data_IF_076910471807
#
_entry.id   IF_076910471807
#
_cell.length_a   1.000
_cell.length_b   1.000
_cell.length_c   1.000
_cell.angle_alpha   90.00
_cell.angle_beta   90.00
_cell.angle_gamma   90.00
#
_symmetry.space_group_name_H-M   'P 1'
#
loop_
_entity.id
_entity.type
_entity.pdbx_description
1 polymer ?
#
# COMPACT_ATOMS: atom_id res chain seq x y z
N UNK A 1 -48.64 39.88 47.50
CA UNK A 1 -49.10 38.76 47.64
C UNK A 1 -48.51 38.63 45.97
N UNK A 2 -47.31 37.80 45.76
CA UNK A 2 -46.76 37.32 44.56
C UNK A 2 -47.42 35.94 44.31
N UNK A 3 -48.11 35.75 43.26
CA UNK A 3 -48.78 34.63 43.53
C UNK A 3 -48.15 33.31 42.68
N UNK A 4 -48.01 32.24 43.42
CA UNK A 4 -46.95 30.85 42.85
C UNK A 4 -47.23 30.61 41.49
N UNK A 5 -48.06 31.20 40.66
CA UNK A 5 -47.44 30.85 39.45
C UNK A 5 -47.03 31.41 38.80
N UNK A 6 -46.21 32.49 39.34
CA UNK A 6 -45.11 33.00 38.62
C UNK A 6 -43.67 32.40 38.73
N UNK A 7 -43.41 31.67 39.88
CA UNK A 7 -42.26 31.26 40.77
C UNK A 7 -42.36 30.06 39.70
N UNK A 8 -43.29 29.09 39.38
CA UNK A 8 -43.28 28.05 38.59
C UNK A 8 -42.72 28.04 37.19
N UNK A 9 -43.38 29.49 36.69
CA UNK A 9 -43.07 29.73 34.85
C UNK A 9 -41.64 29.77 34.78
N UNK A 10 -41.20 30.77 35.79
CA UNK A 10 -39.57 31.03 35.86
C UNK A 10 -38.46 29.96 36.00
N UNK A 11 -39.17 29.31 36.99
CA UNK A 11 -38.12 27.62 37.10
C UNK A 11 -38.46 26.89 35.72
N UNK A 12 -39.20 26.89 35.29
CA UNK A 12 -39.59 26.28 33.98
C UNK A 12 -38.62 26.58 32.44
N UNK A 13 -38.52 27.87 32.87
CA UNK A 13 -37.79 28.91 31.36
C UNK A 13 -36.26 28.39 31.87
N UNK A 14 -35.79 28.65 33.29
CA UNK A 14 -34.69 28.40 33.15
C UNK A 14 -33.88 26.94 33.34
N UNK A 15 -35.18 25.94 33.85
CA UNK A 15 -34.66 24.48 33.48
C UNK A 15 -34.45 24.60 31.71
N UNK A 16 -35.77 24.95 31.08
CA UNK A 16 -35.60 24.98 29.21
C UNK A 16 -34.14 25.24 28.73
N UNK A 17 -33.72 26.78 29.38
CA UNK A 17 -32.39 27.32 29.17
C UNK A 17 -31.39 26.29 29.52
N UNK A 18 -31.14 25.33 30.63
CA UNK A 18 -29.73 24.67 30.29
C UNK A 18 -29.65 23.05 30.00
N UNK A 19 -30.86 22.98 29.19
CA UNK A 19 -31.24 21.73 28.39
C UNK A 19 -30.61 22.01 27.47
N UNK A 20 -30.15 23.28 26.60
CA UNK A 20 -29.35 23.60 24.82
C UNK A 20 -28.17 23.72 25.21
N UNK A 21 -27.54 23.43 26.45
CA UNK A 21 -25.75 22.74 26.10
C UNK A 21 -26.08 21.55 24.83
N UNK A 22 -26.04 22.07 24.08
CA UNK A 22 -25.81 20.92 22.70
C UNK A 22 -24.56 20.85 23.01
N UNK A 23 -23.95 19.51 22.79
CA UNK A 23 -22.73 19.03 22.50
C UNK A 23 -22.21 19.66 21.38
N UNK A 24 -21.29 20.85 22.19
CA UNK A 24 -20.67 21.43 20.62
C UNK A 24 -19.53 20.33 19.98
N UNK A 25 -20.38 20.00 18.86
CA UNK A 25 -19.42 18.93 17.22
C UNK A 25 -18.04 19.73 17.65
N UNK A 26 -17.27 18.70 18.36
CA UNK A 26 -16.01 18.97 18.32
C UNK A 26 -15.67 19.29 17.06
N UNK A 27 -15.00 21.08 16.58
CA UNK A 27 -14.99 21.26 15.56
C UNK A 27 -13.16 20.53 14.86
N UNK A 28 -13.56 19.71 14.26
CA UNK A 28 -12.86 18.28 13.51
C UNK A 28 -11.32 19.41 12.88
N UNK A 29 -9.93 19.53 13.16
CA UNK A 29 -9.36 19.73 12.48
C UNK A 29 -8.10 19.23 12.03
N UNK A 30 -8.00 19.30 10.87
CA UNK A 30 -7.60 18.40 9.69
C UNK A 30 -6.03 18.26 10.47
N UNK A 31 -5.28 18.62 10.76
CA UNK A 31 -3.96 18.00 11.89
C UNK A 31 -4.19 17.24 12.90
N UNK A 32 -5.37 16.91 13.69
CA UNK A 32 -5.39 16.03 14.49
C UNK A 32 -5.08 14.46 14.40
N UNK A 33 -4.85 14.00 14.95
CA UNK A 33 -4.72 12.01 14.62
C UNK A 33 -6.36 11.55 15.07
N UNK A 34 -6.55 10.69 13.84
CA UNK A 34 -7.39 9.86 14.05
C UNK A 34 -7.40 8.86 13.79
N UNK A 35 -8.37 7.71 13.85
CA UNK A 35 -8.48 6.56 13.47
C UNK A 35 -9.84 6.44 12.95
N UNK A 36 -10.21 6.25 11.51
CA UNK A 36 -11.37 5.58 11.15
C UNK A 36 -11.16 4.12 10.47
N UNK A 37 -12.88 3.47 11.05
CA UNK A 37 -13.18 2.32 10.02
C UNK A 37 -14.36 2.09 9.57
N UNK A 38 -14.32 2.03 8.11
CA UNK A 38 -15.44 1.79 7.14
C UNK A 38 -16.15 0.72 7.16
N UNK A 39 -17.01 0.60 7.69
CA UNK A 39 -18.28 -0.61 7.52
C UNK A 39 -19.08 -0.47 6.43
N UNK A 40 -19.73 -1.79 6.03
CA UNK A 40 -20.84 -1.63 4.76
C UNK A 40 -21.73 -2.03 6.06
N UNK A 41 -23.35 -1.60 5.06
CA UNK A 41 -24.45 -1.47 5.94
C UNK A 41 -24.75 -3.09 5.93
N UNK A 42 -24.79 -4.10 5.49
CA UNK A 42 -24.64 -5.47 5.65
C UNK A 42 -23.88 -6.24 6.35
N UNK A 43 -22.79 -5.69 6.21
CA UNK A 43 -21.71 -6.59 7.19
C UNK A 43 -21.05 -7.58 6.20
N UNK A 44 -21.63 -7.89 5.22
CA UNK A 44 -21.30 -9.74 4.44
C UNK A 44 -19.86 -9.57 3.69
N UNK A 45 -19.05 -8.13 3.50
CA UNK A 45 -18.44 -8.18 2.94
C UNK A 45 -16.93 -8.67 3.56
N UNK A 46 -15.50 -8.69 2.80
CA UNK A 46 -14.53 -9.03 3.12
C UNK A 46 -13.64 -7.95 2.83
N UNK A 47 -13.13 -6.75 3.25
CA UNK A 47 -12.37 -5.53 2.64
C UNK A 47 -10.62 -6.17 2.94
N UNK A 48 -9.74 -5.65 1.84
CA UNK A 48 -8.15 -5.81 1.39
C UNK A 48 -7.93 -4.44 1.17
N UNK A 49 -8.01 -3.62 1.55
CA UNK A 49 -7.29 -2.71 1.30
C UNK A 49 -5.87 -2.74 0.56
N UNK A 50 -5.26 -2.19 -0.28
CA UNK A 50 -4.85 -2.33 -1.63
C UNK A 50 -3.52 -1.17 -1.34
N UNK A 51 -3.91 0.02 -1.94
CA UNK A 51 -3.32 1.54 -1.88
C UNK A 51 -4.14 2.54 -1.89
N UNK A 52 -3.43 3.19 -1.36
CA UNK A 52 -3.92 5.11 -0.86
C UNK A 52 -3.40 6.11 -1.67
N UNK A 53 -3.96 7.31 -1.87
CA UNK A 53 -3.66 8.01 -2.39
C UNK A 53 -4.52 9.84 -1.86
N UNK A 54 -3.88 10.32 -1.80
CA UNK A 54 -4.53 11.76 -1.28
C UNK A 54 -4.98 12.43 -2.77
N UNK A 55 -6.01 12.87 -2.30
CA UNK A 55 -6.52 13.51 -3.72
C UNK A 55 -6.43 15.13 -3.64
N UNK A 56 -6.77 15.41 -4.98
CA UNK A 56 -6.46 17.48 -4.91
C UNK A 56 -7.28 18.32 -4.16
N UNK A 57 -8.07 17.51 -3.27
CA UNK A 57 -9.62 18.21 -2.58
C UNK A 57 -8.71 17.10 -0.84
N UNK A 58 -7.76 17.39 -0.67
CA UNK A 58 -7.29 16.94 0.17
C UNK A 58 -7.37 15.37 1.26
N UNK A 59 -8.50 15.38 0.42
CA UNK A 59 -9.47 14.07 0.66
C UNK A 59 -8.28 12.44 0.25
N UNK A 60 -8.66 11.48 0.54
CA UNK A 60 -8.60 10.24 0.52
C UNK A 60 -8.92 9.39 -0.88
N UNK A 61 -8.51 8.79 -1.59
CA UNK A 61 -8.79 7.72 -2.09
C UNK A 61 -7.97 6.33 -1.78
N UNK A 62 -9.27 5.04 -1.90
CA UNK A 62 -8.72 4.07 -1.15
C UNK A 62 -8.79 3.01 -2.01
N UNK A 63 -8.02 1.96 -2.69
CA UNK A 63 -8.52 0.69 -3.50
C UNK A 63 -7.93 0.19 -2.82
N UNK A 64 -9.13 -0.99 -3.10
CA UNK A 64 -9.29 -2.28 -2.21
C UNK A 64 -9.48 -3.44 -2.93
N UNK A 65 -9.58 -4.72 -2.42
CA UNK A 65 -10.54 -5.78 -2.72
C UNK A 65 -11.55 -6.19 -2.19
N UNK A 66 -12.78 -6.77 -2.36
CA UNK A 66 -13.27 -7.51 -1.50
C UNK A 66 -13.93 -8.71 -1.94
N UNK A 67 -14.39 -9.81 -1.23
CA UNK A 67 -14.42 -10.75 -1.25
C UNK A 67 -13.67 -12.40 -1.70
N UNK A 68 -12.05 -11.49 -1.91
CA UNK A 68 -11.02 -12.46 -2.35
C UNK A 68 -10.65 -11.33 -4.12
N UNK A 69 -11.29 -11.43 -4.88
CA UNK A 69 -10.78 -10.36 -6.50
C UNK A 69 -11.77 -9.00 -6.51
N UNK A 70 -13.10 -8.76 -6.64
CA UNK A 70 -13.59 -7.81 -6.61
C UNK A 70 -12.86 -6.70 -6.36
N UNK A 71 -13.24 -5.47 -6.85
CA UNK A 71 -12.34 -4.34 -7.06
C UNK A 71 -13.42 -3.04 -6.28
N UNK A 72 -13.14 -2.36 -5.60
CA UNK A 72 -13.88 -1.23 -4.52
C UNK A 72 -12.57 -0.07 -4.59
N UNK A 73 -13.77 1.29 -4.63
CA UNK A 73 -12.95 2.33 -4.32
C UNK A 73 -13.76 3.06 -3.20
N UNK A 74 -13.37 3.67 -2.09
CA UNK A 74 -13.41 4.24 -0.68
C UNK A 74 -13.12 5.89 -1.11
N UNK A 75 -13.65 6.62 -1.52
CA UNK A 75 -13.53 7.98 -1.13
C UNK A 75 -13.75 8.90 -0.06
N UNK A 76 -12.86 9.28 1.08
CA UNK A 76 -13.17 10.42 1.86
C UNK A 76 -12.38 11.89 1.76
N UNK A 77 -13.18 12.00 2.60
CA UNK A 77 -12.82 13.83 2.87
C UNK A 77 -11.44 13.99 3.28
N UNK A 78 -10.77 15.23 3.91
CA UNK A 78 -9.40 15.68 4.27
C UNK A 78 -9.45 15.00 6.25
N UNK A 79 -10.79 14.49 6.65
CA UNK A 79 -11.54 14.29 8.35
C UNK A 79 -11.53 13.00 7.96
N UNK A 80 -11.44 12.14 7.31
CA UNK A 80 -11.07 10.82 6.85
C UNK A 80 -13.05 10.35 7.10
N UNK A 81 -14.50 11.41 6.23
CA UNK A 81 -15.15 10.51 6.86
C UNK A 81 -15.51 10.64 5.62
N UNK A 82 -16.37 9.62 4.98
CA UNK A 82 -16.91 8.76 3.84
C UNK A 82 -17.32 9.71 2.76
N UNK A 83 -17.25 10.00 1.64
CA UNK A 83 -18.22 10.67 0.93
C UNK A 83 -19.14 10.17 -0.18
N UNK A 84 -18.24 8.61 -1.19
CA UNK A 84 -18.59 8.03 -1.45
C UNK A 84 -18.04 6.68 -2.02
N UNK A 85 -18.48 5.77 -2.00
CA UNK A 85 -17.96 4.38 -2.19
C UNK A 85 -18.39 3.80 -4.18
N UNK A 86 -17.73 3.19 -4.85
CA UNK A 86 -17.66 2.20 -5.85
C UNK A 86 -17.10 0.73 -5.85
N UNK A 87 -18.19 -0.16 -6.25
CA UNK A 87 -17.92 -1.28 -6.82
C UNK A 87 -17.89 -1.20 -8.31
N UNK A 88 -16.67 -1.82 -8.96
CA UNK A 88 -16.57 -1.95 -10.10
C UNK A 88 -17.11 -3.18 -10.41
N UNK A 89 -17.46 -3.37 -11.67
CA UNK A 89 -18.52 -4.03 -12.82
C UNK A 89 -17.76 -5.47 -12.43
N UNK A 90 -18.15 -6.73 -12.70
CA UNK A 90 -17.62 -8.15 -11.89
C UNK A 90 -16.55 -8.35 -13.29
N UNK A 91 -16.90 -7.94 -14.30
CA UNK A 91 -15.95 -7.87 -15.70
C UNK A 91 -14.45 -7.67 -15.21
N UNK A 92 -14.14 -6.86 -14.15
CA UNK A 92 -13.11 -6.29 -13.46
C UNK A 92 -12.82 -7.05 -12.69
N UNK A 93 -11.01 -7.15 -12.27
CA UNK A 93 -10.96 -8.17 -11.05
C UNK A 93 -9.44 -8.12 -10.74
N UNK A 94 -9.10 -8.31 -9.60
CA UNK A 94 -7.36 -8.54 -8.94
C UNK A 94 -6.65 -6.87 -9.54
N UNK A 95 -7.33 -5.83 -8.77
CA UNK A 95 -6.45 -4.74 -8.74
C UNK A 95 -5.22 -4.79 -8.43
N UNK A 96 -4.28 -4.46 -8.67
CA UNK A 96 -3.05 -4.38 -8.44
C UNK A 96 -2.74 -3.54 -7.18
N UNK A 97 -2.07 -3.54 -6.18
CA UNK A 97 -1.50 -2.43 -5.45
C UNK A 97 -0.72 -1.21 -5.24
N UNK A 98 -1.57 -0.31 -6.20
CA UNK A 98 -0.75 0.73 -6.67
C UNK A 98 -1.76 1.88 -6.88
N UNK A 99 -2.27 3.02 -6.37
CA UNK A 99 -2.85 3.80 -6.97
C UNK A 99 -2.25 4.82 -7.68
N UNK A 100 -2.00 5.04 -9.07
CA UNK A 100 -1.06 6.25 -9.71
C UNK A 100 -1.77 7.07 -9.48
N UNK A 101 -0.82 8.20 -9.49
CA UNK A 101 -1.32 9.63 -9.82
C UNK A 101 -0.75 10.49 -10.46
N UNK A 102 -0.82 10.87 -11.81
CA UNK A 102 -0.67 11.45 -12.99
C UNK A 102 -1.44 12.40 -13.65
N UNK A 103 -0.43 13.70 -13.84
CA UNK A 103 -1.24 15.01 -14.20
C UNK A 103 -2.88 15.26 -12.94
N UNK A 104 -3.75 15.34 -13.42
CA UNK A 104 -4.75 15.37 -12.91
C UNK A 104 -5.55 14.45 -12.69
N UNK A 105 -5.37 13.09 -13.04
CA UNK A 105 -5.68 11.92 -12.58
C UNK A 105 -5.41 10.91 -12.06
N UNK A 106 -6.27 10.19 -11.26
CA UNK A 106 -6.02 8.74 -10.65
C UNK A 106 -6.13 7.55 -11.68
N UNK A 107 -5.25 6.47 -11.14
CA UNK A 107 -5.11 5.62 -12.02
C UNK A 107 -4.90 4.59 -11.42
N UNK A 108 -5.37 3.09 -11.30
CA UNK A 108 -4.96 1.57 -11.05
C UNK A 108 -5.14 0.58 -12.19
N UNK A 109 -4.14 -0.19 -11.81
CA UNK A 109 -4.28 -1.36 -12.71
C UNK A 109 -5.15 -2.56 -12.58
N UNK A 110 -5.81 -3.40 -13.11
CA UNK A 110 -6.46 -4.75 -13.05
C UNK A 110 -6.55 -5.57 -14.34
N UNK A 111 -7.22 -6.19 -14.45
CA UNK A 111 -7.49 -7.40 -15.21
C UNK A 111 -9.06 -7.77 -15.03
N UNK A 112 -9.34 -8.79 -16.66
CA UNK A 112 -10.92 -9.00 -16.67
C UNK A 112 -10.82 -10.15 -16.11
N UNK A 113 -12.05 -11.21 -16.07
CA UNK A 113 -12.35 -12.00 -15.48
C UNK A 113 -12.25 -13.47 -16.57
N UNK A 114 -12.29 -12.99 -17.71
CA UNK A 114 -12.18 -14.00 -18.91
C UNK A 114 -11.19 -14.07 -19.60
N UNK A 115 -11.03 -13.07 -20.17
CA UNK A 115 -9.45 -13.32 -20.85
C UNK A 115 -8.10 -12.54 -20.02
N UNK A 116 -8.30 -12.61 -18.74
CA UNK A 116 -7.14 -12.21 -17.61
C UNK A 116 -6.36 -10.80 -18.62
N UNK A 117 -6.75 -10.67 -19.60
CA UNK A 117 -6.21 -9.13 -20.30
C UNK A 117 -6.02 -7.61 -18.56
N UNK A 118 -4.99 -7.64 -19.16
CA UNK A 118 -4.60 -5.97 -18.28
C UNK A 118 -4.73 -4.68 -18.81
N UNK A 119 -6.01 -3.95 -17.75
CA UNK A 119 -6.40 -2.89 -17.93
C UNK A 119 -6.12 -1.65 -17.22
N UNK A 120 -5.48 -0.63 -17.52
CA UNK A 120 -5.28 0.23 -17.05
C UNK A 120 -6.92 0.96 -17.04
N UNK A 121 -7.04 1.55 -15.59
CA UNK A 121 -8.54 1.85 -14.83
C UNK A 121 -8.07 3.71 -14.69
N UNK A 122 -9.44 4.16 -14.89
CA UNK A 122 -8.89 5.68 -14.94
C UNK A 122 -10.00 6.15 -13.58
N UNK A 123 -9.56 6.53 -12.33
CA UNK A 123 -11.08 7.38 -11.61
C UNK A 123 -11.43 8.20 -11.82
N UNK A 124 -12.44 8.28 -11.92
CA UNK A 124 -13.49 9.39 -12.52
C UNK A 124 -14.14 9.88 -11.26
N UNK A 125 -13.60 11.13 -10.40
CA UNK A 125 -14.55 11.29 -8.81
C UNK A 125 -15.35 12.80 -9.02
N UNK A 126 -15.77 12.90 -10.40
CA UNK A 126 -17.08 13.68 -10.49
C UNK A 126 -18.24 12.73 -10.59
N UNK A 127 -18.26 11.70 -12.12
CA UNK A 127 -19.04 10.58 -11.46
C UNK A 127 -19.27 9.20 -10.45
N UNK A 128 -17.96 9.76 -9.53
CA UNK A 128 -17.89 8.74 -8.72
C UNK A 128 -17.42 7.64 -9.03
N UNK A 129 -16.61 7.01 -10.09
CA UNK A 129 -16.50 5.60 -10.94
C UNK A 129 -15.23 5.67 -11.52
N UNK A 130 -14.96 4.20 -11.80
CA UNK A 130 -13.88 4.15 -12.84
C UNK A 130 -14.32 3.70 -13.99
N UNK A 131 -13.38 4.25 -15.03
CA UNK A 131 -13.71 3.51 -16.50
C UNK A 131 -12.38 3.20 -17.35
N UNK A 132 -12.35 2.27 -18.19
CA UNK A 132 -11.72 1.96 -18.89
C UNK A 132 -10.47 3.12 -19.74
N UNK A 133 -9.50 2.82 -19.00
CA UNK A 133 -8.36 3.93 -20.05
C UNK A 133 -7.72 2.88 -21.04
N UNK A 134 -6.85 1.98 -21.15
CA UNK A 134 -6.34 1.78 -21.59
C UNK A 134 -6.51 -0.21 -21.38
N UNK A 135 -6.73 -0.95 -22.71
CA UNK A 135 -6.25 -2.17 -22.28
C UNK A 135 -5.22 -2.68 -23.20
N UNK A 136 -4.41 -3.75 -22.52
CA UNK A 136 -2.98 -4.77 -23.05
C UNK A 136 -3.59 -6.10 -22.98
N UNK A 137 -4.49 -6.75 -24.11
CA UNK A 137 -4.62 -8.07 -24.27
C UNK A 137 -3.06 -8.95 -24.12
N UNK A 138 -2.06 -8.19 -24.45
CA UNK A 138 -1.45 -9.34 -24.79
C UNK A 138 -0.47 -9.22 -23.10
N UNK A 139 -0.81 -8.56 -22.15
CA UNK A 139 -0.37 -8.47 -20.92
C UNK A 139 -1.27 -9.63 -20.04
N UNK A 140 -1.16 -10.35 -19.44
CA UNK A 140 -1.82 -11.24 -18.59
C UNK A 140 -1.39 -11.28 -16.91
N UNK A 141 -2.44 -11.06 -15.76
CA UNK A 141 -1.71 -11.73 -14.53
C UNK A 141 -1.15 -10.04 -14.08
N UNK A 142 -1.60 -9.36 -13.82
CA UNK A 142 -0.52 -8.06 -13.62
C UNK A 142 -0.53 -8.60 -12.06
N UNK A 143 0.68 -8.07 -11.65
CA UNK A 143 0.93 -8.70 -9.91
C UNK A 143 1.66 -7.17 -9.15
N UNK A 144 2.06 -5.92 -9.66
CA UNK A 144 2.66 -5.30 -9.27
C UNK A 144 3.05 -4.16 -10.15
N UNK A 145 2.83 -2.50 -9.75
CA UNK A 145 2.99 -1.60 -10.94
C UNK A 145 4.17 -0.87 -10.18
N UNK A 146 4.56 0.12 -10.62
CA UNK A 146 5.88 0.93 -10.30
C UNK A 146 5.66 2.06 -11.20
N UNK A 147 4.98 3.19 -10.79
CA UNK A 147 5.06 5.12 -11.17
C UNK A 147 6.61 5.46 -11.21
N UNK A 148 7.03 5.89 -12.20
CA UNK A 148 7.94 6.81 -12.22
C UNK A 148 7.05 7.97 -12.87
N UNK A 149 8.17 9.53 -13.28
CA UNK A 149 7.64 10.44 -13.83
C UNK A 149 7.47 9.97 -15.43
N UNK A 150 8.12 9.45 -15.46
CA UNK A 150 8.66 8.88 -17.19
C UNK A 150 8.07 8.03 -17.88
N UNK A 151 7.70 7.01 -16.92
CA UNK A 151 7.13 5.71 -17.15
C UNK A 151 6.25 4.98 -16.21
N UNK A 152 5.75 4.12 -16.50
CA UNK A 152 5.02 2.67 -15.89
C UNK A 152 5.46 1.53 -16.09
N UNK A 153 5.87 0.53 -14.86
CA UNK A 153 6.33 -0.51 -15.26
C UNK A 153 5.78 -1.22 -14.78
N UNK A 154 4.79 -2.20 -15.49
CA UNK A 154 3.70 -3.67 -15.23
C UNK A 154 4.60 -4.83 -15.18
N UNK A 155 5.01 -5.42 -13.82
CA UNK A 155 4.82 -6.71 -13.63
C UNK A 155 3.76 -7.76 -13.67
N UNK A 156 4.06 -8.86 -14.47
CA UNK A 156 3.27 -9.68 -14.70
C UNK A 156 3.79 -11.18 -15.05
N UNK A 157 2.58 -12.21 -15.22
CA UNK A 157 2.99 -13.82 -14.99
C UNK A 157 2.55 -13.95 -16.22
N UNK A 158 3.43 -14.76 -17.34
CA UNK A 158 3.73 -15.28 -18.77
C UNK A 158 3.31 -16.64 -18.70
N UNK A 159 2.10 -17.01 -18.35
CA UNK A 159 1.98 -18.56 -18.42
C UNK A 159 2.20 -19.02 -19.75
N UNK A 160 1.96 -19.14 -20.73
CA UNK A 160 2.79 -19.81 -21.82
C UNK A 160 4.30 -20.24 -22.14
N UNK A 161 4.76 -19.67 -20.94
CA UNK A 161 6.17 -19.64 -21.08
C UNK A 161 6.92 -19.44 -19.95
N UNK A 162 6.22 -19.78 -18.72
CA UNK A 162 6.58 -19.72 -17.67
C UNK A 162 7.86 -18.51 -17.23
N UNK A 163 7.34 -17.50 -17.69
CA UNK A 163 8.00 -16.30 -17.03
C UNK A 163 7.13 -15.43 -15.91
N UNK A 164 8.20 -14.33 -15.54
CA UNK A 164 7.50 -13.18 -14.89
C UNK A 164 8.75 -12.15 -15.91
N UNK A 165 7.34 -11.23 -16.47
CA UNK A 165 7.48 -10.39 -17.16
C UNK A 165 7.45 -9.05 -16.79
N UNK A 166 7.90 -8.07 -17.08
CA UNK A 166 8.50 -6.48 -16.74
C UNK A 166 7.80 -6.06 -17.84
N UNK A 167 6.88 -5.03 -18.39
CA UNK A 167 6.40 -4.22 -19.37
C UNK A 167 6.57 -2.80 -19.24
N UNK A 168 7.41 -2.02 -19.60
CA UNK A 168 7.43 -0.37 -19.67
C UNK A 168 6.23 0.14 -20.48
N UNK A 169 5.94 1.04 -19.72
CA UNK A 169 4.70 1.88 -20.46
C UNK A 169 5.56 3.31 -20.80
N UNK A 170 4.83 3.90 -21.47
CA UNK A 170 5.21 5.40 -22.04
C UNK A 170 4.28 6.43 -20.49
N UNK A 171 5.00 7.46 -20.80
CA UNK A 171 4.07 8.20 -19.84
C UNK A 171 2.58 8.09 -20.08
N UNK A 172 1.45 8.43 -21.01
CA UNK A 172 0.59 8.51 -21.35
C UNK A 172 -0.38 7.37 -20.98
N UNK A 173 0.21 6.05 -20.41
CA UNK A 173 -0.05 5.04 -20.46
C UNK A 173 -0.59 4.14 -21.69
N UNK A 174 -0.38 4.65 -22.60
CA UNK A 174 -1.37 4.10 -23.59
C UNK A 174 -0.38 3.34 -24.99
N UNK A 175 1.03 3.37 -24.73
CA UNK A 175 1.65 2.71 -25.39
C UNK A 175 2.75 1.46 -24.93
N UNK A 176 3.39 0.35 -25.11
CA UNK A 176 3.84 -0.18 -24.59
C UNK A 176 5.57 0.08 -25.37
N UNK A 177 6.27 0.77 -24.61
CA UNK A 177 7.59 1.07 -25.35
C UNK A 177 8.62 -0.21 -24.81
N UNK A 178 8.85 -1.00 -24.06
CA UNK A 178 9.99 -1.86 -23.97
C UNK A 178 9.24 -3.24 -23.00
N UNK A 179 9.31 -4.50 -23.28
CA UNK A 179 9.56 -5.29 -22.78
C UNK A 179 10.79 -6.59 -22.16
N UNK A 180 10.43 -6.80 -20.94
CA UNK A 180 11.95 -7.92 -20.42
C UNK A 180 11.12 -8.81 -19.65
N UNK A 181 11.81 -10.01 -19.34
CA UNK A 181 11.58 -11.39 -18.53
C UNK A 181 12.46 -12.07 -18.30
N UNK A 182 11.86 -12.67 -17.44
CA UNK A 182 13.30 -14.16 -16.37
C UNK A 182 12.37 -15.09 -16.58
N UNK A 183 13.46 -16.01 -16.40
CA UNK A 183 12.24 -17.84 -16.67
C UNK A 183 12.25 -18.07 -15.04
N UNK A 184 11.02 -18.80 -15.24
CA UNK A 184 10.74 -19.82 -13.78
C UNK A 184 11.07 -21.16 -13.94
N UNK A 185 10.62 -21.74 -15.33
CA UNK A 185 10.97 -23.08 -15.61
C UNK A 185 9.87 -23.87 -15.21
N UNK A 186 8.77 -23.36 -14.38
CA UNK A 186 7.76 -24.40 -13.76
C UNK A 186 6.95 -23.58 -13.96
N UNK A 187 5.44 -24.09 -13.85
CA UNK A 187 4.43 -23.49 -13.74
C UNK A 187 4.08 -23.07 -12.48
N UNK A 188 3.92 -21.70 -11.80
CA UNK A 188 3.27 -20.79 -10.90
C UNK A 188 2.05 -20.53 -10.79
N UNK A 189 1.00 -20.75 -11.67
CA UNK A 189 0.02 -20.05 -12.07
C UNK A 189 -0.97 -20.31 -10.46
N UNK A 190 -0.61 -21.71 -10.01
CA UNK A 190 -1.66 -21.77 -8.58
C UNK A 190 -1.17 -20.62 -7.95
N UNK A 191 0.16 -20.60 -7.27
CA UNK A 191 0.50 -19.58 -6.25
C UNK A 191 -0.17 -17.95 -6.80
N UNK A 192 0.17 -18.15 -8.08
CA UNK A 192 -0.61 -16.26 -8.42
C UNK A 192 -1.90 -16.43 -8.10
N UNK A 193 -2.58 -17.27 -8.58
CA UNK A 193 -4.15 -16.84 -8.39
C UNK A 193 -4.23 -17.05 -7.06
N UNK A 194 -3.87 -17.88 -6.07
CA UNK A 194 -3.86 -18.15 -4.74
C UNK A 194 -4.08 -16.57 -4.18
N UNK A 195 -2.29 -16.05 -4.39
CA UNK A 195 -1.73 -14.59 -4.47
C UNK A 195 -3.09 -13.24 -4.77
N UNK A 196 -3.58 -13.61 -6.17
CA UNK A 196 -4.15 -12.45 -6.36
C UNK A 196 -5.65 -12.57 -5.64
N UNK A 197 -6.42 -13.83 -5.35
CA UNK A 197 -7.63 -14.05 -4.83
C UNK A 197 -7.77 -14.30 -3.48
N UNK A 198 -6.68 -13.83 -2.69
CA UNK A 198 -6.11 -14.07 -1.20
C UNK A 198 -6.39 -14.82 -0.65
N UNK A 199 -6.12 -16.43 -1.39
CA UNK A 199 -7.06 -17.42 -0.70
C UNK A 199 -5.64 -18.57 -0.19
N UNK A 200 -4.32 -18.34 -0.59
CA UNK A 200 -2.93 -18.92 -0.23
C UNK A 200 -1.78 -17.86 0.25
N UNK A 201 -0.99 -18.19 -0.26
CA UNK A 201 0.04 -17.36 0.31
C UNK A 201 0.53 -16.14 -0.62
N UNK A 202 0.67 -15.31 0.21
CA UNK A 202 0.66 -14.02 -0.38
C UNK A 202 2.09 -13.88 -0.65
N UNK A 203 2.77 -13.49 -1.80
CA UNK A 203 4.33 -13.41 -2.37
C UNK A 203 4.37 -11.43 -2.06
N UNK A 204 5.52 -11.05 -2.15
CA UNK A 204 6.07 -9.88 -2.09
C UNK A 204 6.56 -9.30 -3.18
N UNK A 205 5.69 -9.54 -4.07
CA UNK A 205 5.82 -8.85 -5.39
C UNK A 205 6.13 -7.28 -5.35
N UNK A 206 7.29 -6.80 -6.09
CA UNK A 206 7.67 -5.27 -6.47
C UNK A 206 8.12 -5.18 -7.28
N UNK A 207 8.26 -3.98 -7.69
CA UNK A 207 9.17 -3.26 -8.59
C UNK A 207 9.38 -1.80 -8.46
N UNK A 208 10.88 -1.74 -8.63
CA UNK A 208 10.92 -0.42 -8.36
C UNK A 208 12.21 0.40 -9.45
N UNK A 209 12.20 1.71 -9.75
CA UNK A 209 13.43 2.14 -10.44
C UNK A 209 14.50 2.91 -9.84
N UNK A 210 15.57 2.43 -10.34
CA UNK A 210 16.68 3.58 -9.58
C UNK A 210 16.72 4.67 -9.84
N UNK A 211 16.66 5.74 -8.72
CA UNK A 211 16.73 7.23 -9.26
C UNK A 211 17.86 7.78 -10.26
N UNK A 212 18.29 6.87 -10.31
CA UNK A 212 19.32 6.97 -12.12
C UNK A 212 18.64 6.22 -12.96
N UNK A 213 17.87 6.29 -12.96
CA UNK A 213 16.57 5.01 -13.89
C UNK A 213 17.69 3.81 -14.71
N UNK A 214 19.26 3.38 -14.11
CA UNK A 214 19.99 2.79 -14.85
C UNK A 214 19.09 1.60 -14.67
N UNK A 215 18.79 1.16 -13.49
CA UNK A 215 17.77 -0.14 -13.14
C UNK A 215 16.85 -0.22 -12.98
N UNK A 216 15.88 -1.00 -13.25
CA UNK A 216 14.69 -1.77 -12.56
C UNK A 216 14.94 -3.04 -11.61
N UNK A 217 14.00 -3.27 -10.14
CA UNK A 217 14.14 -3.66 -9.28
C UNK A 217 13.24 -4.33 -9.65
N UNK A 218 13.11 -5.93 -9.41
CA UNK A 218 11.86 -6.81 -9.42
C UNK A 218 11.96 -7.41 -8.84
N UNK A 219 11.17 -8.09 -7.61
CA UNK A 219 10.89 -9.30 -6.74
C UNK A 219 10.20 -9.78 -7.40
N UNK A 220 10.05 -10.97 -7.90
CA UNK A 220 8.91 -12.11 -8.54
C UNK A 220 9.55 -13.52 -8.54
N UNK A 221 9.00 -14.66 -9.37
CA UNK A 221 9.49 -16.04 -9.54
C UNK A 221 10.70 -16.17 -10.59
N UNK A 222 11.73 -16.61 -9.79
CA UNK A 222 13.14 -16.65 -11.28
C UNK A 222 13.34 -17.88 -10.91
N UNK A 223 13.82 -18.67 -11.81
CA UNK A 223 14.93 -19.94 -11.60
C UNK A 223 13.84 -20.98 -10.22
N UNK A 224 13.29 -21.38 -10.39
CA UNK A 224 12.51 -22.18 -9.10
C UNK A 224 12.69 -21.68 -7.74
N UNK A 225 12.36 -20.14 -7.68
CA UNK A 225 12.67 -19.43 -6.23
C UNK A 225 11.98 -17.86 -6.47
N UNK A 226 11.74 -17.59 -5.87
CA UNK A 226 11.29 -15.87 -5.29
C UNK A 226 12.29 -15.23 -5.32
N UNK A 227 12.75 -14.58 -5.92
CA UNK A 227 14.01 -13.95 -6.23
C UNK A 227 14.08 -12.14 -6.50
N UNK A 228 15.14 -11.66 -6.22
CA UNK A 228 14.83 -9.58 -7.03
C UNK A 228 16.02 -9.76 -7.95
N UNK A 229 15.56 -10.04 -9.25
CA UNK A 229 16.25 -9.53 -10.18
C UNK A 229 16.48 -7.68 -10.80
N UNK A 230 17.80 -7.56 -10.95
CA UNK A 230 17.98 -6.59 -11.65
C UNK A 230 18.36 -6.51 -13.21
N UNK A 231 17.40 -5.83 -13.57
CA UNK A 231 17.31 -5.49 -14.89
C UNK A 231 17.93 -3.66 -15.23
N UNK A 232 18.54 -3.34 -16.56
CA UNK A 232 18.83 -2.59 -17.05
C UNK A 232 18.22 -1.86 -17.48
N UNK A 233 18.44 -0.27 -18.09
CA UNK A 233 17.58 0.41 -18.59
C UNK A 233 16.37 0.08 -19.63
N UNK A 234 17.03 -1.16 -20.74
CA UNK A 234 16.53 -2.08 -21.70
C UNK A 234 15.85 -3.22 -21.35
N UNK A 235 15.78 -3.26 -19.94
CA UNK A 235 15.12 -3.91 -19.13
C UNK A 235 15.69 -5.58 -19.43
N UNK A 236 17.15 -5.66 -19.99
CA UNK A 236 17.98 -6.98 -20.16
C UNK A 236 18.20 -7.58 -18.90
N UNK A 237 18.42 -8.78 -18.50
CA UNK A 237 19.18 -9.24 -17.54
C UNK A 237 20.41 -8.61 -16.69
N UNK A 238 20.47 -8.48 -15.73
CA UNK A 238 22.04 -8.13 -15.21
C UNK A 238 22.24 -9.11 -14.05
N UNK A 239 21.36 -8.64 -13.12
CA UNK A 239 22.05 -9.52 -11.75
C UNK A 239 20.63 -10.08 -10.89
N UNK A 240 21.22 -10.90 -10.17
CA UNK A 240 19.91 -11.81 -9.22
C UNK A 240 20.53 -11.84 -7.96
N UNK A 241 19.48 -11.54 -6.88
CA UNK A 241 19.39 -12.18 -5.22
C UNK A 241 18.65 -13.31 -5.14
N UNK A 242 18.88 -14.09 -5.32
CA UNK A 242 17.86 -16.06 -5.37
C UNK A 242 17.35 -15.74 -4.01
N UNK A 243 16.47 -16.00 -3.67
CA UNK A 243 15.73 -16.53 -2.36
C UNK A 243 15.60 -17.67 -1.92
N UNK A 244 15.17 -18.28 -0.78
CA UNK A 244 15.87 -19.99 -0.57
C UNK A 244 14.07 -20.56 -1.15
N UNK A 245 14.15 -20.87 -2.35
CA UNK A 245 12.78 -21.49 -2.75
C UNK A 245 11.53 -20.49 -2.76
N UNK A 246 10.83 -20.60 -2.67
CA UNK A 246 9.56 -19.85 -2.01
C UNK A 246 9.36 -19.16 -0.74
N UNK A 247 10.45 -19.72 0.43
CA UNK A 247 10.25 -19.32 1.89
C UNK A 247 11.61 -18.49 1.87
N UNK A 248 11.92 -17.88 1.33
CA UNK A 248 13.02 -16.61 1.47
C UNK A 248 13.21 -15.89 -0.02
N UNK A 249 13.61 -14.49 0.42
CA UNK A 249 13.89 -13.59 -0.49
C UNK A 249 13.83 -12.22 -0.17
N UNK A 250 13.63 -10.99 -0.96
CA UNK A 250 13.20 -9.75 -0.28
C UNK A 250 12.09 -9.41 -0.15
N UNK A 251 11.51 -9.03 0.59
CA UNK A 251 9.70 -8.88 1.07
C UNK A 251 9.63 -7.12 0.42
N UNK A 252 10.90 -6.30 0.61
CA UNK A 252 10.55 -4.69 0.06
C UNK A 252 11.85 -3.92 -0.16
N UNK A 253 12.32 -3.98 -1.41
CA UNK A 253 13.55 -3.12 -1.49
C UNK A 253 13.25 -1.32 -1.89
N UNK A 254 13.71 -0.58 -1.35
CA UNK A 254 13.54 0.78 -1.64
C UNK A 254 14.82 1.55 -2.53
N UNK A 255 15.15 1.32 -3.15
CA UNK A 255 16.79 1.94 -3.51
C UNK A 255 16.35 3.83 -3.56
N UNK A 256 17.88 4.22 -2.92
CA UNK A 256 18.58 4.86 -2.46
C UNK A 256 19.11 6.10 -3.11
N UNK A 257 19.84 5.48 -4.21
CA UNK A 257 20.49 6.66 -5.37
C UNK A 257 21.92 5.59 -5.41
N UNK A 258 22.39 5.64 -6.03
CA UNK A 258 23.44 4.58 -6.66
C UNK A 258 23.60 3.35 -6.02
N UNK A 259 24.36 2.75 -5.38
CA UNK A 259 24.10 1.24 -5.03
C UNK A 259 23.93 1.14 -3.51
N UNK A 260 22.99 2.04 -3.14
CA UNK A 260 22.58 2.08 -1.85
C UNK A 260 21.33 1.50 -2.00
N UNK A 261 20.26 0.44 -1.16
CA UNK A 261 19.15 0.22 -0.77
C UNK A 261 18.59 0.64 0.17
N UNK A 262 17.76 0.31 1.01
CA UNK A 262 16.52 0.20 2.04
C UNK A 262 15.79 -1.20 1.62
N UNK A 263 15.84 -2.37 2.77
CA UNK A 263 15.50 -3.41 2.05
C UNK A 263 14.69 -4.04 3.65
N UNK A 264 13.88 -4.93 3.11
CA UNK A 264 13.35 -5.77 4.15
C UNK A 264 13.34 -7.88 3.61
N UNK A 265 13.78 -8.20 4.01
CA UNK A 265 14.46 -9.68 3.66
C UNK A 265 13.63 -10.73 4.58
N UNK A 266 13.29 -11.38 3.73
CA UNK A 266 12.01 -13.10 4.69
C UNK A 266 12.75 -13.99 4.77
N UNK A 267 13.16 -15.19 5.74
CA UNK A 267 13.55 -16.18 5.24
C UNK A 267 12.83 -16.85 6.45
N UNK A 268 11.88 -18.05 6.12
CA UNK A 268 10.44 -18.72 6.47
C UNK A 268 9.81 -17.73 7.20
N UNK A 269 9.66 -17.85 8.63
CA UNK A 269 9.17 -17.23 9.74
C UNK A 269 9.48 -15.99 10.15
N UNK A 270 10.95 -15.34 9.51
CA UNK A 270 12.00 -14.09 10.27
C UNK A 270 11.56 -12.99 8.73
N UNK A 271 11.81 -11.76 9.22
CA UNK A 271 11.96 -10.74 9.12
C UNK A 271 12.91 -10.01 9.28
N UNK A 272 14.15 -9.54 8.77
CA UNK A 272 15.34 -8.97 9.28
C UNK A 272 15.14 -7.47 7.88
N UNK A 273 15.86 -6.25 8.62
CA UNK A 273 15.79 -5.46 8.02
C UNK A 273 17.48 -4.91 7.73
N UNK A 274 17.42 -4.05 6.40
CA UNK A 274 19.08 -3.13 6.10
C UNK A 274 18.64 -1.77 5.65
N UNK A 275 18.28 -0.73 6.48
CA UNK A 275 17.70 0.13 5.59
C UNK A 275 19.04 1.31 4.91
N UNK A 276 20.07 0.55 4.99
CA UNK A 276 21.09 0.97 4.25
C UNK A 276 22.15 0.14 3.78
N UNK A 277 21.53 -0.83 2.58
CA UNK A 277 22.29 -2.35 2.08
C UNK A 277 23.01 -1.41 1.62
N UNK A 278 24.43 -2.62 0.52
CA UNK A 278 25.30 -1.87 -0.55
C UNK A 278 25.17 -3.09 -1.38
N UNK A 279 24.00 -3.23 -2.70
CA UNK A 279 24.13 -4.23 -3.50
C UNK A 279 24.56 -4.03 -4.75
N UNK A 280 24.96 -5.17 -5.83
CA UNK A 280 25.39 -4.72 -6.89
C UNK A 280 24.94 -5.12 -7.88
N UNK A 281 24.23 -4.61 -9.22
CA UNK A 281 22.76 -4.52 -9.78
C UNK A 281 23.48 -5.81 -10.58
N UNK A 282 24.79 -6.26 -10.34
CA UNK A 282 25.27 -7.48 -11.72
C UNK A 282 25.77 -8.31 -10.80
N UNK A 283 25.31 -8.65 -9.51
CA UNK A 283 25.73 -9.73 -8.85
C UNK A 283 24.95 -10.93 -9.14
N UNK A 284 25.31 -11.98 -9.05
CA UNK A 284 24.71 -13.18 -8.98
C UNK A 284 24.67 -13.78 -7.55
N UNK A 285 23.82 -13.71 -6.92
CA UNK A 285 23.83 -14.33 -5.20
C UNK A 285 23.26 -14.52 -4.53
N UNK A 286 23.00 -14.90 -2.93
CA UNK A 286 21.47 -15.44 -3.16
C UNK A 286 21.19 -14.12 -1.62
N UNK A 287 19.98 -13.92 -1.58
CA UNK A 287 19.18 -13.08 -0.34
C UNK A 287 19.52 -13.31 0.48
N UNK A 288 19.87 -14.25 1.21
CA UNK A 288 20.44 -14.74 2.55
C UNK A 288 22.23 -14.08 2.90
N UNK A 289 23.10 -14.17 1.93
CA UNK A 289 24.05 -13.22 1.77
C UNK A 289 24.37 -11.31 2.41
N UNK A 290 23.08 -11.43 2.01
CA UNK A 290 22.54 -9.89 2.89
C UNK A 290 22.74 -9.73 3.83
N UNK A 291 23.29 -8.87 4.71
CA UNK A 291 23.82 -8.55 6.36
C UNK A 291 22.75 -7.69 6.45
N UNK A 292 21.87 -8.29 7.21
CA UNK A 292 20.70 -7.59 7.93
C UNK A 292 19.97 -8.09 8.99
N UNK A 293 19.23 -7.00 10.31
CA UNK A 293 18.83 -7.03 11.48
C UNK A 293 17.76 -7.87 11.83
N UNK A 294 17.89 -8.81 12.35
CA UNK A 294 16.38 -9.91 12.74
C UNK A 294 15.55 -8.95 13.66
N UNK A 295 14.11 -9.20 12.76
CA UNK A 295 12.77 -8.71 13.47
C UNK A 295 12.15 -9.51 14.06
N UNK A 296 12.36 -9.87 14.98
CA UNK A 296 11.58 -11.33 15.72
C UNK A 296 9.75 -10.98 15.95
N UNK A 297 10.09 -9.75 16.37
CA UNK A 297 7.96 -9.29 16.41
C UNK A 297 7.45 -9.26 15.45
N UNK A 298 7.96 -9.33 14.33
CA UNK A 298 7.00 -9.28 12.72
C UNK A 298 6.87 -10.00 12.12
N UNK A 299 5.15 -10.02 11.45
CA UNK A 299 4.56 -11.31 10.82
C UNK A 299 5.77 -11.56 9.39
N UNK A 300 6.49 -12.38 9.31
CA UNK A 300 6.79 -12.45 7.96
C UNK A 300 5.93 -12.65 7.21
N UNK A 301 4.47 -13.06 7.18
CA UNK A 301 3.75 -13.41 5.85
C UNK A 301 2.99 -12.04 5.66
N UNK A 302 3.28 -11.05 6.23
CA UNK A 302 2.78 -9.23 5.91
C UNK A 302 3.70 -9.21 5.11
N UNK A 303 3.15 -8.30 4.15
CA UNK A 303 3.67 -6.75 3.35
C UNK A 303 4.77 -6.27 5.00
N UNK A 304 6.11 -5.80 4.20
CA UNK A 304 6.97 -4.30 4.70
C UNK A 304 6.70 -3.35 3.69
N UNK A 305 6.38 -2.53 3.75
CA UNK A 305 6.35 -1.15 3.03
C UNK A 305 7.69 -0.21 3.75
N UNK A 306 8.27 0.30 2.55
CA UNK A 306 9.12 1.05 3.11
C UNK A 306 9.39 2.42 2.01
N UNK A 307 9.01 3.89 2.42
CA UNK A 307 8.80 4.98 2.05
C UNK A 307 10.22 5.72 2.61
N UNK A 308 10.64 6.90 1.60
CA UNK A 308 11.22 8.29 2.37
C UNK A 308 10.11 8.87 2.84
N UNK A 309 10.01 9.38 3.88
CA UNK A 309 9.01 10.71 4.44
C UNK A 309 10.07 11.82 4.42
N UNK A 310 9.50 12.94 4.94
CA UNK A 310 10.33 13.80 5.19
C UNK A 310 9.75 14.54 6.23
N UNK A 311 9.89 15.05 7.41
CA UNK A 311 9.45 15.24 8.92
C UNK A 311 10.38 16.28 9.12
N UNK A 312 9.61 17.57 9.11
CA UNK A 312 10.38 18.93 9.49
C UNK A 312 11.27 18.95 8.26
N UNK A 313 11.75 18.75 7.12
CA UNK A 313 12.58 18.90 6.09
C UNK A 313 13.85 17.61 6.42
N UNK A 314 13.62 17.19 7.10
CA UNK A 314 14.97 15.95 7.65
C UNK A 314 13.89 14.67 6.52
N UNK A 315 14.69 13.58 6.59
CA UNK A 315 13.82 12.80 5.07
C UNK A 315 14.37 11.88 5.84
N UNK A 316 13.54 10.84 6.01
CA UNK A 316 13.82 9.52 7.00
C UNK A 316 13.33 8.08 5.88
N UNK A 317 13.82 7.16 5.82
CA UNK A 317 13.39 5.98 5.67
C UNK A 317 12.50 4.92 6.11
N UNK A 318 11.15 4.80 6.46
CA UNK A 318 10.19 4.65 7.08
C UNK A 318 9.77 3.19 6.54
N UNK A 319 9.58 2.70 7.38
CA UNK A 319 9.40 0.80 7.58
C UNK A 319 7.96 1.25 7.81
N UNK A 320 6.87 0.50 7.10
CA UNK A 320 5.91 0.15 8.00
C UNK A 320 5.26 -1.43 7.74
N UNK A 321 5.43 -1.85 8.86
CA UNK A 321 5.05 -3.50 9.52
C UNK A 321 3.99 -4.07 10.14
N UNK A 322 3.80 -5.05 9.65
CA UNK A 322 2.57 -5.69 10.82
C UNK A 322 3.45 -6.79 11.94
N UNK A 323 3.29 -6.46 13.13
CA UNK A 323 3.63 -7.26 14.34
C UNK A 323 3.24 -8.62 14.64
N UNK A 324 3.70 -9.86 14.89
CA UNK A 324 3.00 -11.21 15.11
C UNK A 324 1.40 -10.84 15.91
N UNK A 325 1.62 -9.27 16.84
CA UNK A 325 0.35 -8.97 17.81
C UNK A 325 -0.91 -8.64 17.23
N UNK A 326 -0.44 -8.01 15.67
CA UNK A 326 -1.28 -7.74 14.88
C UNK A 326 -1.23 -6.35 14.76
N UNK A 327 -0.26 -5.45 15.22
CA UNK A 327 -0.31 -4.23 15.69
C UNK A 327 0.87 -4.15 14.06
N UNK A 328 0.25 -2.74 13.98
CA UNK A 328 1.55 -1.72 13.08
C UNK A 328 2.55 -1.11 13.39
N UNK A 329 3.68 -1.53 13.04
CA UNK A 329 4.89 -1.18 13.93
C UNK A 329 5.62 0.12 12.44
N UNK A 330 5.52 1.60 12.96
CA UNK A 330 6.69 2.39 12.27
C UNK A 330 8.22 2.38 12.38
N UNK A 331 8.91 2.10 11.78
CA UNK A 331 10.37 2.12 12.56
C UNK A 331 10.82 3.65 11.36
N UNK A 332 11.40 4.55 11.89
CA UNK A 332 11.80 5.96 11.08
C UNK A 332 13.47 5.86 11.67
N UNK A 333 14.09 5.67 10.17
CA UNK A 333 15.86 5.48 9.76
C UNK A 333 16.65 6.73 9.09
N UNK A 334 16.89 7.55 10.21
CA UNK A 334 18.01 8.08 9.05
C UNK A 334 17.90 7.63 7.65
N UNK A 335 17.72 8.56 6.53
CA UNK A 335 17.93 7.84 5.66
C UNK A 335 19.24 7.82 5.06
N UNK A 336 19.67 6.66 4.19
CA UNK A 336 20.32 6.22 4.00
C UNK A 336 21.51 5.96 5.12
N UNK A 337 21.68 5.45 6.09
CA UNK A 337 21.88 4.96 7.47
C UNK A 337 20.88 3.99 8.39
N UNK A 338 22.00 3.05 9.07
CA UNK A 338 20.87 2.15 9.86
C UNK A 338 20.90 2.73 10.94
N UNK A 339 20.83 4.16 11.56
CA UNK A 339 20.23 4.59 12.79
C UNK A 339 18.77 4.78 12.86
N UNK A 340 18.16 4.08 13.81
CA UNK A 340 17.34 4.28 14.44
C UNK A 340 16.93 5.34 14.77
N UNK A 341 15.70 6.48 14.63
CA UNK A 341 15.45 7.56 15.28
C UNK A 341 14.15 7.63 15.85
N UNK A 342 12.81 6.87 15.25
CA UNK A 342 12.27 6.83 15.84
C UNK A 342 11.04 5.39 16.03
N UNK A 343 10.51 4.89 16.76
CA UNK A 343 9.96 3.64 16.66
C UNK A 343 8.11 3.98 17.27
N UNK A 344 7.36 4.02 16.63
CA UNK A 344 5.83 3.88 16.64
C UNK A 344 4.59 2.62 16.36
N UNK A 345 4.14 2.15 17.58
CA UNK A 345 3.47 1.15 17.27
C UNK A 345 1.98 1.73 17.89
N UNK A 346 1.00 0.96 16.72
CA UNK A 346 -0.61 1.66 16.50
C UNK A 346 -1.67 0.15 16.43
N UNK A 347 -3.03 0.55 16.72
CA UNK A 347 -3.50 -0.81 16.75
C UNK A 347 -3.43 -1.43 18.22
N UNK A 348 -4.05 -0.97 19.86
CA UNK A 348 -3.59 -2.07 20.73
C UNK A 348 -4.84 -2.72 20.60
N UNK A 349 -6.21 -2.34 20.08
CA UNK A 349 -7.49 -2.61 20.48
C UNK A 349 -7.93 -3.45 19.31
N UNK A 350 -7.73 -3.55 18.71
CA UNK A 350 -8.34 -4.42 16.84
C UNK A 350 -7.23 -5.19 16.05
N UNK A 351 -6.90 -6.14 15.55
CA UNK A 351 -6.14 -6.50 15.25
C UNK A 351 -5.79 -5.86 13.51
N UNK A 352 -4.69 -5.87 13.15
CA UNK A 352 -4.89 -4.47 12.13
C UNK A 352 -3.64 -4.98 11.46
N UNK A 353 -3.48 -5.39 10.19
CA UNK A 353 -2.45 -5.51 9.11
C UNK A 353 -2.36 -4.34 8.00
N UNK A 354 -1.02 -3.80 7.80
CA UNK A 354 -0.57 -2.63 7.03
C UNK A 354 -0.99 -2.78 5.64
N UNK A 355 -1.28 -1.83 4.76
CA UNK A 355 -1.73 -2.03 3.40
C UNK A 355 -0.76 -0.86 2.36
N UNK A 356 -0.72 0.23 2.96
CA UNK A 356 -0.05 1.56 2.16
C UNK A 356 0.09 2.65 3.55
N UNK A 357 0.63 3.87 3.26
CA UNK A 357 0.87 5.18 4.12
C UNK A 357 1.71 5.75 3.16
N UNK A 358 1.47 7.07 3.50
CA UNK A 358 1.36 8.43 2.79
C UNK A 358 1.51 9.58 3.21
N UNK A 359 2.67 10.34 2.91
CA UNK A 359 2.90 11.88 3.79
C UNK A 359 1.98 12.45 3.14
N UNK A 360 1.07 12.99 4.10
CA UNK A 360 -0.16 13.95 3.48
C UNK A 360 0.29 15.92 3.63
N UNK A 361 -0.47 16.46 2.43
CA UNK A 361 -0.31 18.01 2.70
C UNK A 361 -0.25 18.97 3.58
N UNK A 362 -0.83 18.72 4.78
CA UNK A 362 -0.94 18.80 6.12
C UNK A 362 0.69 18.50 6.69
N UNK A 363 1.09 17.90 6.31
CA UNK A 363 2.64 17.61 6.60
C UNK A 363 2.37 15.84 7.96
N UNK A 364 1.59 15.76 8.03
CA UNK A 364 0.81 14.88 8.62
C UNK A 364 1.47 13.14 7.73
N UNK A 365 1.15 11.77 8.32
CA UNK A 365 0.94 10.59 7.97
C UNK A 365 -0.26 9.56 7.57
N UNK A 366 -0.34 9.68 6.83
CA UNK A 366 -1.71 8.92 6.55
C UNK A 366 -1.70 7.24 6.03
N UNK A 367 -2.28 6.83 6.89
CA UNK A 367 -1.81 4.86 6.71
C UNK A 367 -3.39 4.11 6.38
N UNK A 368 -3.32 3.23 5.68
CA UNK A 368 -4.44 2.06 5.48
C UNK A 368 -3.97 1.11 5.47
N UNK A 369 -4.93 0.85 6.35
CA UNK A 369 -4.85 -0.86 6.97
C UNK A 369 -6.38 -1.71 6.92
N UNK A 370 -6.11 -2.86 7.07
CA UNK A 370 -6.95 -3.82 7.32
C UNK A 370 -6.91 -3.82 8.50
N UNK A 371 -8.30 -3.35 9.01
CA UNK A 371 -8.39 -4.06 10.79
C UNK A 371 -9.62 -5.55 10.63
N UNK A 372 -9.46 -6.27 11.43
CA UNK A 372 -10.71 -7.66 11.70
C UNK A 372 -11.32 -7.60 12.56
N UNK A 373 -12.51 -7.39 12.61
CA UNK A 373 -13.23 -6.93 13.63
C UNK A 373 -14.19 -8.90 13.87
N UNK A 374 -14.32 -8.91 15.19
CA UNK A 374 -14.98 -10.03 15.57
C UNK A 374 -14.48 -11.17 14.88
N UNK A 375 -13.50 -11.29 14.94
CA UNK A 375 -12.35 -12.16 14.59
C UNK A 375 -12.54 -12.88 13.24
N UNK A 376 -13.40 -12.14 12.12
CA UNK A 376 -13.76 -12.47 10.86
C UNK A 376 -13.92 -11.89 9.88
N UNK A 377 -14.51 -10.64 10.28
CA UNK A 377 -14.74 -8.98 9.35
C UNK A 377 -13.56 -8.34 8.87
N UNK A 378 -12.74 -8.54 7.82
CA UNK A 378 -11.95 -7.62 7.70
C UNK A 378 -12.76 -6.19 7.15
N UNK A 379 -12.24 -5.28 7.34
CA UNK A 379 -12.42 -3.77 7.26
C UNK A 379 -11.21 -2.92 6.77
N UNK A 380 -11.52 -1.57 6.43
CA UNK A 380 -10.72 -0.46 5.44
C UNK A 380 -10.68 0.22 6.98
N UNK A 381 -9.62 0.23 7.28
CA UNK A 381 -9.39 1.55 8.48
C UNK A 381 -8.20 2.12 7.79
N UNK A 382 -8.47 3.46 8.49
CA UNK A 382 -7.49 4.45 8.29
C UNK A 382 -6.80 5.21 9.59
N UNK A 383 -5.73 5.47 9.05
CA UNK A 383 -5.31 6.02 10.45
C UNK A 383 -3.89 7.07 10.50
N UNK A 384 -4.49 8.54 10.84
CA UNK A 384 -3.51 9.25 10.54
C UNK A 384 -3.00 9.62 11.96
N UNK A 385 -1.85 10.09 11.54
CA UNK A 385 -0.83 10.67 12.52
C UNK A 385 -0.74 12.64 12.06
N UNK A 386 -0.34 13.09 13.41
CA UNK A 386 -0.05 14.93 12.81
C UNK A 386 0.57 15.07 12.96
N UNK A 387 1.19 15.81 12.13
CA UNK A 387 2.81 16.72 11.97
C UNK A 387 3.17 16.83 13.41
N UNK A 388 2.70 16.96 14.52
CA UNK A 388 3.16 17.30 15.54
C UNK A 388 3.71 15.66 16.22
N UNK A 389 2.46 15.19 16.15
CA UNK A 389 3.34 13.38 16.48
C UNK A 389 3.68 12.66 15.78
N UNK A 390 3.93 13.23 14.50
CA UNK A 390 4.89 12.83 13.57
C UNK A 390 6.31 13.30 13.78
N UNK A 391 6.49 14.54 14.29
CA UNK A 391 8.06 15.28 14.85
C UNK A 391 8.50 14.95 16.47
N UNK A 392 7.77 14.25 17.26
CA UNK A 392 7.72 13.86 18.52
C UNK A 392 7.97 12.18 18.45
N UNK A 393 8.04 11.63 17.75
CA UNK A 393 8.32 10.39 17.36
C UNK A 393 10.36 10.28 16.96
N UNK A 394 10.29 11.06 16.17
CA UNK A 394 11.92 11.04 15.53
C UNK A 394 12.75 12.29 16.41
N UNK A 395 12.46 13.12 17.49
CA UNK A 395 12.88 13.97 18.07
C UNK A 395 13.97 12.77 19.51
#
# INVERSE_FOLDING_TARGET
MTSPKFFFRLLFLVAFGLLSTGCKKKEYKPEESFIKVYNDDDGSRNYFPLSMQQTSDEGYLILSAYNGWNIHLLKTDKEGDMLWEYDLPSKYINAVPTLMKRNTGLYFVCMDAVGLHTYVMQVDETSRSAVEFQEFQQLKYPLYVADNSSAVYIQNYERSSYKTGITKLNAAMDQIEEFGSVNIFTDVEDKIVDHLSYTGKRFPFHVSVTPENDYVVMSGFNNYSFSTVFLDSDLDFSGVYNGAAFDGGLNSILPLGGNKFALARFSFSNLYYNPSATLSPTAIDIAESIQAEGKAELDAESPVLIKNIAIEGTEYTTYLATTKSNQLLLNFYQKGSNVLKGTKYLGQSAPLKACDFAKTTDEGLMIAARVTLMSSFNRIATIKLSKEELAAIVE
#
